data_IF_701042934674
#
_entry.id   IF_701042934674
#
_cell.length_a   1.000
_cell.length_b   1.000
_cell.length_c   1.000
_cell.angle_alpha   90.00
_cell.angle_beta   90.00
_cell.angle_gamma   90.00
#
_symmetry.space_group_name_H-M   'P 1'
#
loop_
_entity.id
_entity.type
_entity.pdbx_description
1 polymer ?
#
# COMPACT_ATOMS: atom_id res chain seq x y z
N UNK A 1 16.02 4.04 7.06
CA UNK A 1 15.17 3.65 5.75
C UNK A 1 13.67 4.49 5.87
N UNK A 2 13.77 5.14 4.43
CA UNK A 2 12.44 6.10 4.50
C UNK A 2 11.16 5.65 3.98
N UNK A 3 9.95 5.62 4.69
CA UNK A 3 8.92 6.15 4.49
C UNK A 3 8.90 7.02 3.56
N UNK A 4 8.19 6.62 2.33
CA UNK A 4 8.06 7.05 1.36
C UNK A 4 7.01 8.37 1.26
N UNK A 5 6.96 9.38 0.59
CA UNK A 5 6.47 10.79 0.84
C UNK A 5 4.82 10.73 -0.05
N UNK A 6 4.01 11.21 0.16
CA UNK A 6 2.57 11.46 -0.41
C UNK A 6 3.31 11.70 -2.16
N UNK A 7 4.00 13.21 -2.03
CA UNK A 7 4.84 13.60 -3.20
C UNK A 7 5.18 12.49 -4.05
N UNK A 8 5.91 11.65 -3.49
CA UNK A 8 6.59 10.45 -4.12
C UNK A 8 5.86 9.25 -4.86
N UNK A 9 4.58 8.77 -3.87
CA UNK A 9 3.95 8.02 -4.11
C UNK A 9 3.27 8.87 -5.60
N UNK A 10 2.65 10.22 -5.28
CA UNK A 10 1.79 10.57 -6.46
C UNK A 10 2.70 10.66 -7.83
N UNK A 11 4.15 10.90 -7.70
CA UNK A 11 5.08 11.04 -8.50
C UNK A 11 5.27 9.47 -9.46
N UNK A 12 5.13 8.61 -8.57
CA UNK A 12 5.18 7.07 -9.18
C UNK A 12 3.89 6.92 -9.91
N UNK A 13 2.68 7.11 -9.62
CA UNK A 13 1.39 7.03 -10.22
C UNK A 13 1.31 7.83 -11.48
N UNK A 14 2.01 8.93 -11.27
CA UNK A 14 2.23 9.59 -12.57
C UNK A 14 2.70 9.03 -13.83
N UNK A 15 3.78 9.06 -13.83
CA UNK A 15 4.97 8.05 -14.01
C UNK A 15 4.75 7.00 -14.91
N UNK A 16 3.55 6.17 -14.18
CA UNK A 16 3.63 5.07 -14.30
C UNK A 16 5.01 4.06 -14.04
N UNK A 17 5.74 4.49 -12.97
CA UNK A 17 6.51 3.57 -12.82
C UNK A 17 6.06 3.22 -10.96
N UNK A 18 5.54 1.74 -10.72
CA UNK A 18 5.26 1.15 -9.70
C UNK A 18 6.06 0.36 -8.52
N UNK A 19 6.65 0.49 -7.69
CA UNK A 19 7.26 -0.42 -6.77
C UNK A 19 6.45 -1.66 -7.13
N UNK A 20 7.50 -2.92 -6.74
CA UNK A 20 6.54 -3.92 -6.84
C UNK A 20 5.99 -4.41 -5.48
N UNK A 21 6.04 -3.80 -4.04
CA UNK A 21 5.46 -3.71 -3.19
C UNK A 21 5.03 -2.32 -2.78
N UNK A 22 3.62 -2.23 -2.07
CA UNK A 22 3.50 -1.39 -1.78
C UNK A 22 2.99 -1.58 0.07
N UNK A 23 3.13 -0.88 1.48
CA UNK A 23 3.07 -1.51 2.29
C UNK A 23 2.38 -0.13 3.15
N UNK A 24 1.24 0.08 3.46
CA UNK A 24 0.50 0.96 3.76
C UNK A 24 -0.56 0.94 5.27
N UNK A 25 -0.03 1.31 6.40
CA UNK A 25 -0.92 1.43 7.29
C UNK A 25 -0.78 3.04 8.14
N UNK A 26 -0.93 3.38 9.42
CA UNK A 26 -1.31 4.47 9.86
C UNK A 26 -2.47 5.02 10.43
N UNK A 27 -2.90 6.09 11.24
CA UNK A 27 -3.71 6.17 11.67
C UNK A 27 -4.97 7.03 10.85
N UNK A 28 -5.15 7.52 9.60
CA UNK A 28 -5.38 8.22 8.59
C UNK A 28 -6.12 7.15 7.66
N UNK A 29 -7.45 6.51 8.21
CA UNK A 29 -7.94 6.08 7.21
C UNK A 29 -8.11 6.23 5.70
N UNK A 30 -8.83 7.90 5.73
CA UNK A 30 -9.32 7.89 4.43
C UNK A 30 -7.51 8.15 3.73
N UNK A 31 -7.33 8.45 3.75
CA UNK A 31 -5.49 8.79 3.40
C UNK A 31 -5.05 7.11 3.06
N UNK A 32 -5.55 6.27 3.98
CA UNK A 32 -4.64 4.75 3.24
C UNK A 32 -5.86 4.60 1.70
N UNK A 33 -7.04 4.71 2.23
CA UNK A 33 -8.30 4.50 1.21
C UNK A 33 -8.17 5.33 0.07
N UNK A 34 -7.49 6.53 0.20
CA UNK A 34 -6.74 7.41 -1.43
C UNK A 34 -6.13 6.68 -1.60
N UNK A 35 -5.14 6.23 -1.05
CA UNK A 35 -3.60 5.82 -1.62
C UNK A 35 -3.89 4.57 -2.52
N UNK A 36 -4.34 3.57 -1.93
CA UNK A 36 -4.42 2.24 -2.24
C UNK A 36 -6.04 2.00 -3.68
N UNK A 37 -6.96 3.13 -3.78
CA UNK A 37 -7.67 3.57 -4.92
C UNK A 37 -6.67 4.27 -5.79
N UNK A 38 -6.24 4.90 -5.61
CA UNK A 38 -5.57 5.78 -6.84
C UNK A 38 -4.33 4.98 -7.40
N UNK A 39 -3.40 3.84 -6.30
CA UNK A 39 -2.26 2.67 -6.73
C UNK A 39 -3.14 1.55 -8.09
N UNK A 40 -4.51 1.21 -7.16
CA UNK A 40 -5.38 0.15 -8.17
C UNK A 40 -5.76 0.51 -9.18
N UNK A 41 -6.36 1.70 -9.63
CA UNK A 41 -6.77 2.55 -10.83
C UNK A 41 -5.82 2.56 -12.16
N UNK A 42 -4.52 3.34 -11.19
CA UNK A 42 -3.36 3.46 -12.16
C UNK A 42 -2.83 2.27 -12.75
N UNK A 43 -2.30 0.85 -12.11
CA UNK A 43 -1.57 0.44 -11.78
C UNK A 43 -2.26 -1.00 -13.09
N UNK A 44 -3.76 -1.70 -13.02
CA UNK A 44 -4.47 -2.16 -13.79
C UNK A 44 -5.38 -1.13 -14.20
N UNK A 45 -5.17 -1.16 -15.68
CA UNK A 45 -5.97 -0.15 -16.70
C UNK A 45 -7.20 -1.15 -17.68
N UNK A 46 -7.03 -2.36 -17.96
CA UNK A 46 -7.67 -3.40 -18.39
C UNK A 46 -8.25 -4.56 -17.43
N UNK A 47 -9.37 -5.43 -18.08
CA UNK A 47 -9.84 -6.07 -17.04
C UNK A 47 -9.52 -6.38 -15.33
N UNK A 48 -9.96 -5.43 -14.97
CA UNK A 48 -9.54 -4.87 -13.46
C UNK A 48 -10.26 -6.77 -12.63
N UNK A 49 -11.48 -6.98 -12.96
CA UNK A 49 -12.23 -7.97 -12.34
C UNK A 49 -11.08 -9.32 -12.51
N UNK A 50 -10.14 -9.43 -13.04
CA UNK A 50 -9.51 -10.36 -13.17
C UNK A 50 -7.79 -10.28 -13.01
N UNK A 51 -7.31 -8.81 -12.72
CA UNK A 51 -6.18 -8.81 -12.66
C UNK A 51 -5.70 -7.82 -11.30
N UNK A 52 -6.66 -7.63 -10.63
CA UNK A 52 -6.79 -7.04 -9.38
C UNK A 52 -7.54 -7.53 -8.37
N UNK A 53 -7.14 -9.25 -8.00
CA UNK A 53 -7.78 -9.66 -6.75
C UNK A 53 -8.05 -8.89 -5.75
N UNK A 54 -8.80 -9.32 -4.89
CA UNK A 54 -8.62 -8.61 -3.31
C UNK A 54 -9.13 -10.17 -2.36
N UNK A 55 -8.01 -9.66 -1.50
CA UNK A 55 -7.77 -10.79 -0.35
C UNK A 55 -8.02 -10.36 1.07
N UNK A 56 -9.06 -10.83 1.14
CA UNK A 56 -9.42 -10.25 2.93
C UNK A 56 -8.66 -11.16 3.86
N UNK A 57 -7.22 -10.69 4.19
CA UNK A 57 -6.18 -11.36 5.24
C UNK A 57 -6.39 -11.67 6.64
N UNK A 58 -7.51 -11.20 6.57
CA UNK A 58 -8.17 -12.40 8.25
C UNK A 58 -8.57 -13.76 7.50
N UNK A 59 -8.78 -14.05 6.82
CA UNK A 59 -9.02 -15.50 6.40
C UNK A 59 -8.40 -15.75 5.79
N UNK A 60 -7.46 -15.33 5.31
CA UNK A 60 -6.16 -15.83 3.89
C UNK A 60 -5.12 -16.42 4.78
N UNK A 61 -4.77 -17.29 4.15
CA UNK A 61 -3.46 -18.18 4.13
C UNK A 61 -2.11 -17.35 3.30
N UNK A 62 -0.65 -17.36 3.85
CA UNK A 62 0.31 -16.98 3.21
C UNK A 62 0.21 -17.68 2.00
N UNK A 63 0.00 -18.64 1.52
CA UNK A 63 0.37 -19.45 0.46
C UNK A 63 -0.97 -19.29 -0.67
N UNK A 64 -2.17 -18.98 0.06
CA UNK A 64 -3.30 -18.05 -1.18
C UNK A 64 -2.48 -16.63 -1.49
N UNK A 65 -2.22 -16.25 -0.33
CA UNK A 65 -1.65 -14.53 -0.92
C UNK A 65 -0.26 -14.99 -2.21
N UNK A 66 0.54 -16.28 -1.90
CA UNK A 66 1.81 -16.68 -2.71
C UNK A 66 1.13 -16.73 -4.51
N UNK A 67 -0.21 -17.54 -4.48
CA UNK A 67 -0.41 -18.25 -5.42
C UNK A 67 -1.34 -16.85 -5.97
N UNK A 68 -1.49 -15.77 -5.85
CA UNK A 68 -2.56 -14.80 -6.61
C UNK A 68 -1.46 -13.98 -7.10
N UNK A 69 -0.13 -13.83 -6.11
CA UNK A 69 1.12 -12.80 -6.60
C UNK A 69 1.89 -13.78 -8.02
N UNK A 70 2.12 -15.31 -8.09
CA UNK A 70 2.75 -15.66 -9.11
C UNK A 70 1.63 -16.02 -10.25
N UNK A 71 0.42 -15.42 -10.31
CA UNK A 71 -0.26 -15.39 -11.68
C UNK A 71 -0.02 -14.42 -12.67
N UNK A 72 0.31 -14.80 -14.04
CA UNK A 72 0.56 -14.09 -15.04
C UNK A 72 -0.82 -13.07 -15.20
N UNK A 73 -0.49 -11.97 -15.46
CA UNK A 73 -1.91 -10.84 -15.89
C UNK A 73 -2.38 -11.33 -17.23
N UNK A 74 -4.10 -11.07 -17.44
CA UNK A 74 -4.81 -11.51 -18.30
C UNK A 74 -5.15 -10.67 -18.90
N UNK A 75 -4.51 -10.62 -20.06
CA UNK A 75 -4.52 -9.38 -21.53
C UNK A 75 -4.50 -7.80 -20.61
N UNK A 76 -3.20 -7.62 -19.96
CA UNK A 76 -3.11 -7.00 -18.87
C UNK A 76 -1.38 -6.50 -18.83
N UNK A 77 -0.63 -5.82 -18.93
CA UNK A 77 0.61 -5.41 -18.54
C UNK A 77 1.05 -5.98 -17.28
N UNK A 78 0.47 -5.70 -16.26
CA UNK A 78 0.44 -5.60 -14.90
C UNK A 78 -0.66 -6.24 -14.28
N UNK A 79 -0.61 -6.69 -12.73
CA UNK A 79 -1.35 -7.41 -12.32
C UNK A 79 -1.05 -6.88 -10.53
N UNK A 80 -2.41 -6.19 -9.99
CA UNK A 80 -2.39 -6.11 -8.69
C UNK A 80 -2.72 -6.84 -7.53
N UNK A 81 -2.46 -7.31 -6.78
CA UNK A 81 -3.12 -7.92 -5.53
C UNK A 81 -3.02 -7.23 -4.33
N UNK A 82 -4.57 -7.07 -4.19
CA UNK A 82 -4.80 -6.03 -3.02
C UNK A 82 -5.21 -7.04 -2.06
N UNK A 83 -4.49 -6.95 -0.38
CA UNK A 83 -4.51 -7.91 0.60
C UNK A 83 -4.82 -7.06 1.84
N UNK A 84 -5.63 -7.02 2.28
CA UNK A 84 -6.36 -6.04 3.35
C UNK A 84 -6.20 -7.02 4.71
N UNK A 85 -5.50 -6.07 5.83
CA UNK A 85 -5.50 -7.26 7.27
C UNK A 85 -4.84 -8.45 7.63
N UNK A 86 -3.36 -8.50 6.28
CA UNK A 86 -3.13 -9.67 7.15
C UNK A 86 -1.82 -9.50 8.37
N UNK A 87 -2.52 -10.13 8.90
CA UNK A 87 -1.99 -9.97 10.50
C UNK A 87 -0.62 -11.77 10.49
N UNK A 88 0.26 -11.52 9.72
CA UNK A 88 1.09 -12.05 9.85
C UNK A 88 1.93 -12.42 10.97
N UNK A 89 2.51 -10.96 12.07
CA UNK A 89 2.84 -11.70 13.20
C UNK A 89 2.00 -12.28 14.06
N UNK A 90 0.79 -12.82 13.92
CA UNK A 90 -0.69 -13.45 14.90
C UNK A 90 -0.37 -14.71 13.97
N UNK A 91 0.60 -15.00 12.97
CA UNK A 91 0.70 -15.98 12.16
C UNK A 91 1.78 -16.77 12.93
N UNK A 92 2.80 -16.53 13.43
CA UNK A 92 3.61 -16.87 14.12
C UNK A 92 5.26 -16.12 13.20
N UNK A 93 6.44 -16.94 13.80
CA UNK A 93 7.53 -16.44 12.86
C UNK A 93 7.50 -17.26 11.79
N UNK A 94 7.30 -18.27 11.69
CA UNK A 94 7.75 -18.76 9.96
C UNK A 94 6.78 -17.99 8.86
N UNK A 95 5.58 -17.51 9.27
CA UNK A 95 4.55 -17.07 8.45
C UNK A 95 5.74 -15.82 7.76
N UNK A 96 5.92 -14.87 9.29
CA UNK A 96 6.77 -13.84 8.97
C UNK A 96 8.11 -13.98 8.06
N UNK A 97 8.97 -14.75 8.18
CA UNK A 97 10.51 -15.69 7.50
C UNK A 97 10.14 -15.79 5.99
N UNK A 98 8.91 -16.29 5.41
CA UNK A 98 8.20 -16.88 4.44
C UNK A 98 7.45 -15.30 3.68
N UNK A 99 6.96 -14.53 4.70
CA UNK A 99 6.49 -13.46 3.88
C UNK A 99 7.71 -12.32 3.47
N UNK A 100 8.57 -12.47 4.10
CA UNK A 100 9.80 -11.70 4.11
C UNK A 100 10.62 -12.40 2.36
N UNK A 101 10.59 -13.46 2.85
CA UNK A 101 10.72 -14.28 1.30
C UNK A 101 10.38 -13.49 0.15
N UNK A 102 9.14 -13.91 0.40
CA UNK A 102 7.91 -13.18 -0.88
C UNK A 102 8.19 -11.92 -1.52
N UNK A 103 8.53 -10.76 -0.48
CA UNK A 103 8.83 -8.97 -0.65
C UNK A 103 9.97 -9.67 -1.46
N UNK A 104 10.87 -9.71 -1.42
CA UNK A 104 12.23 -10.17 -1.91
C UNK A 104 12.02 -10.82 -3.75
N UNK A 105 10.55 -11.60 -3.72
CA UNK A 105 10.32 -12.22 -4.98
C UNK A 105 9.07 -12.19 -5.43
N UNK A 106 8.99 -11.50 -5.54
CA UNK A 106 7.61 -10.52 -5.97
C UNK A 106 7.99 -10.13 -7.92
N UNK A 107 6.89 -11.03 -9.02
CA UNK A 107 7.32 -10.46 -10.29
C UNK A 107 7.07 -9.35 -10.62
N UNK A 108 8.17 -9.17 -11.52
CA UNK A 108 8.00 -7.62 -12.33
C UNK A 108 6.68 -7.10 -13.08
N UNK A 109 5.79 -8.17 -13.46
CA UNK A 109 4.60 -7.60 -13.67
C UNK A 109 3.66 -7.86 -13.14
N UNK A 110 3.57 -8.04 -11.57
CA UNK A 110 3.16 -7.85 -10.44
C UNK A 110 2.98 -7.03 -9.37
N UNK A 111 1.98 -5.98 -8.70
CA UNK A 111 2.27 -5.24 -7.96
C UNK A 111 1.44 -5.95 -6.19
N UNK A 112 2.10 -6.09 -5.43
CA UNK A 112 1.03 -6.38 -4.05
C UNK A 112 1.17 -4.98 -3.45
N UNK A 113 0.11 -5.00 -2.78
CA UNK A 113 -0.50 -3.66 -1.92
C UNK A 113 -0.95 -4.51 -0.64
N UNK A 114 -0.17 -4.04 0.25
CA UNK A 114 -0.45 -4.61 1.48
C UNK A 114 -1.16 -3.75 2.27
N UNK A 115 -2.36 -3.65 2.97
CA UNK A 115 -3.24 -2.11 3.49
C UNK A 115 -4.05 -2.79 4.87
N UNK A 116 -3.50 -2.21 5.95
CA UNK A 116 -3.70 -2.15 7.42
C UNK A 116 -4.82 -1.46 8.15
N UNK A 117 -6.44 -1.83 7.55
CA UNK A 117 -7.36 -1.15 8.31
C UNK A 117 -7.99 -1.18 9.87
N UNK A 118 -7.54 -2.84 10.56
CA UNK A 118 -8.11 -2.83 11.93
C UNK A 118 -6.49 -3.40 12.33
N UNK A 119 -5.69 -3.82 11.46
CA UNK A 119 -5.08 -4.17 12.48
C UNK A 119 -3.64 -3.15 12.78
N UNK A 120 -3.08 -3.24 13.98
CA UNK A 120 -2.20 -2.44 14.50
C UNK A 120 -1.11 -2.80 14.11
N UNK A 121 -0.29 -2.11 13.12
CA UNK A 121 1.29 -2.00 13.32
C UNK A 121 1.96 -1.43 14.37
N UNK A 122 2.50 -2.36 15.30
CA UNK A 122 3.23 -1.37 16.04
C UNK A 122 5.13 -1.87 15.93
N UNK A 123 5.18 -0.69 15.26
CA UNK A 123 6.98 -1.19 15.27
C UNK A 123 8.09 -1.14 16.61
N UNK A 124 7.31 -1.65 17.55
CA UNK A 124 7.88 -1.29 18.65
C UNK A 124 8.18 -3.15 18.92
N UNK A 125 7.27 -3.85 18.38
CA UNK A 125 7.09 -5.22 18.44
C UNK A 125 8.33 -5.83 17.39
N UNK A 126 8.80 -6.46 17.95
CA UNK A 126 10.06 -7.31 16.96
C UNK A 126 9.43 -7.85 15.95
N UNK A 127 8.54 -8.45 15.52
CA UNK A 127 7.45 -8.72 14.27
C UNK A 127 7.34 -8.24 13.32
N UNK A 128 6.51 -7.06 13.93
CA UNK A 128 6.12 -5.92 12.96
C UNK A 128 7.24 -4.81 12.66
N UNK A 129 8.24 -4.56 13.40
CA UNK A 129 9.94 -4.30 12.94
C UNK A 129 10.34 -5.11 11.77
N UNK A 130 10.90 -6.00 12.40
CA UNK A 130 11.31 -6.75 10.93
C UNK A 130 10.02 -7.27 9.79
N UNK A 131 9.00 -6.90 9.48
CA UNK A 131 7.94 -7.01 8.28
C UNK A 131 8.26 -5.75 7.96
N UNK A 132 8.09 -4.69 8.78
CA UNK A 132 8.14 -3.08 8.06
C UNK A 132 9.76 -2.97 7.45
N UNK A 133 10.86 -3.50 8.17
CA UNK A 133 12.07 -3.38 7.50
C UNK A 133 12.15 -3.81 5.79
N UNK A 134 11.41 -5.15 6.47
CA UNK A 134 11.69 -5.95 4.76
C UNK A 134 10.97 -5.13 4.05
N UNK A 135 9.86 -5.24 4.16
CA UNK A 135 8.59 -4.04 3.44
C UNK A 135 9.53 -2.71 2.54
N UNK A 136 10.00 -1.83 3.72
CA UNK A 136 11.13 -0.93 2.85
C UNK A 136 12.20 -1.20 2.30
N UNK A 137 12.72 -2.53 2.47
CA UNK A 137 13.87 -2.39 1.67
C UNK A 137 13.70 -3.16 -0.01
N UNK A 138 12.10 -4.09 0.19
CA UNK A 138 11.74 -4.83 -1.37
C UNK A 138 10.46 -3.68 -1.93
N UNK A 139 10.15 -2.37 -1.18
CA UNK A 139 9.28 -2.35 -2.12
C UNK A 139 9.16 -0.45 -0.87
N UNK A 140 8.15 0.02 -1.12
CA UNK A 140 7.35 1.23 -0.46
C UNK A 140 6.41 1.06 0.70
N UNK A 141 6.98 1.71 1.88
CA UNK A 141 6.06 1.54 3.06
C UNK A 141 5.26 2.89 2.84
N UNK A 142 4.13 3.48 3.75
CA UNK A 142 3.55 4.35 3.92
C UNK A 142 2.75 4.31 5.13
N UNK A 143 2.95 5.39 5.90
CA UNK A 143 3.01 5.55 7.17
C UNK A 143 1.44 7.11 6.98
N UNK A 144 0.51 6.31 6.40
CA UNK A 144 -0.66 7.40 7.20
C UNK A 144 -0.94 8.18 8.53
N UNK A 145 -0.26 8.89 8.78
CA UNK A 145 -0.39 9.55 9.86
C UNK A 145 -1.20 10.37 9.46
N UNK A 146 -2.14 11.02 10.79
CA UNK A 146 -2.98 12.58 10.35
C UNK A 146 -2.10 13.63 10.48
N UNK A 147 -2.72 14.99 9.26
CA UNK A 147 -1.92 15.84 9.25
C UNK A 147 -1.84 16.52 9.91
N UNK A 148 -1.24 17.47 10.45
CA UNK A 148 -0.94 18.37 11.47
C UNK A 148 -1.72 19.73 10.95
N UNK A 149 -2.58 20.59 11.82
CA UNK A 149 -3.25 21.81 11.87
C UNK A 149 -2.97 22.42 10.59
N UNK A 150 -1.11 22.86 10.52
CA UNK A 150 -0.60 23.45 9.54
C UNK A 150 -0.62 23.01 7.98
N UNK A 151 -0.62 21.57 8.33
CA UNK A 151 -0.52 20.87 7.06
C UNK A 151 -1.76 20.69 6.36
N UNK A 152 -2.94 20.69 7.35
CA UNK A 152 -4.48 20.97 7.02
C UNK A 152 -4.72 22.28 6.10
N UNK A 153 -4.35 22.90 6.77
CA UNK A 153 -4.31 24.43 6.53
C UNK A 153 -3.68 24.48 5.27
N UNK A 154 -2.36 24.06 4.77
CA UNK A 154 -2.01 24.16 3.53
C UNK A 154 -2.70 23.69 2.51
N UNK A 155 -3.62 21.93 2.96
CA UNK A 155 -4.12 21.29 2.10
C UNK A 155 -4.89 21.96 1.37
N UNK A 156 -5.82 22.14 2.54
CA UNK A 156 -7.26 22.70 2.08
C UNK A 156 -6.73 24.49 1.11
N UNK A 157 -6.10 25.42 1.67
CA UNK A 157 -5.91 26.46 0.82
C UNK A 157 -5.73 25.86 -0.96
N UNK A 158 -4.78 24.81 -0.86
CA UNK A 158 -4.32 23.91 -2.36
C UNK A 158 -5.49 23.50 -2.95
N UNK A 159 -6.13 23.24 -2.23
CA UNK A 159 -7.64 22.22 -2.89
C UNK A 159 -8.45 23.49 -3.04
N UNK A 160 -8.41 24.12 -2.59
CA UNK A 160 -9.46 25.07 -2.74
C UNK A 160 -9.09 26.37 -4.17
N UNK A 161 -8.42 26.63 -4.21
CA UNK A 161 -7.06 27.55 -5.20
C UNK A 161 -7.56 26.85 -6.36
N UNK A 162 -6.75 25.15 -6.38
CA UNK A 162 -7.93 24.15 -7.58
C UNK A 162 -9.07 24.68 -8.22
N UNK A 163 -9.98 25.00 -7.25
CA UNK A 163 -11.42 25.21 -7.65
C UNK A 163 -11.83 26.04 -7.45
N UNK A 164 -10.81 27.35 -7.55
CA UNK A 164 -11.49 28.75 -8.07
C UNK A 164 -11.84 29.26 -6.83
N UNK A 165 -11.55 28.54 -5.33
CA UNK A 165 -12.50 29.48 -4.25
C UNK A 165 -11.36 30.16 -3.63
N UNK A 166 -11.80 30.96 -2.83
CA UNK A 166 -10.95 31.91 -1.81
C UNK A 166 -11.27 31.30 -0.49
N UNK A 167 -10.26 30.83 0.31
CA UNK A 167 -10.35 30.72 1.38
C UNK A 167 -9.69 32.02 2.80
N UNK A 168 -10.85 32.51 3.11
CA UNK A 168 -10.51 33.91 4.08
C UNK A 168 -10.00 33.27 5.30
N UNK A 169 -9.22 33.76 5.88
CA UNK A 169 -8.32 33.75 7.18
C UNK A 169 -8.93 34.24 8.02
N UNK A 170 -10.16 34.66 8.45
CA UNK A 170 -10.75 35.00 9.25
C UNK A 170 -11.08 34.47 10.66
#
# INVERSE_FOLDING_TARGET
MAEITEQELLQQIKSKKFSSLYFIYGEDVYLRQKYVQKLCKSIVTELPEMNMPKIDGKNATLQRISDEIYQIPLMSDMRCVLVEDFDVVAAGKESIDELELLFADIPETTVLIMVFNSVVIDKKKSGWNGVVRSASKNGCVIDCKYKTDGELVKYITTWAKRRGVVIDNS
#
